data_IF_052570361491
#
_entry.id   IF_052570361491
#
_cell.length_a   1.000
_cell.length_b   1.000
_cell.length_c   1.000
_cell.angle_alpha   90.00
_cell.angle_beta   90.00
_cell.angle_gamma   90.00
#
_symmetry.space_group_name_H-M   'P 1'
#
loop_
_entity.id
_entity.type
_entity.pdbx_description
1 polymer ?
#
# COMPACT_ATOMS: atom_id res chain seq x y z
N UNK A 1 -6.85 28.00 7.53
CA UNK A 1 -6.03 27.47 8.69
C UNK A 1 -5.85 26.16 7.84
N UNK A 2 -4.15 25.48 7.88
CA UNK A 2 -3.87 24.03 8.10
C UNK A 2 -2.80 23.97 7.24
N UNK A 3 -1.91 25.17 6.69
CA UNK A 3 -0.10 24.50 6.02
C UNK A 3 0.86 23.70 6.79
N UNK A 4 0.51 24.20 8.13
CA UNK A 4 1.41 23.37 9.44
C UNK A 4 0.40 21.87 9.19
N UNK A 5 -0.58 21.51 9.26
CA UNK A 5 -0.77 20.23 9.10
C UNK A 5 -0.07 19.40 7.88
N UNK A 6 -0.49 20.02 6.88
CA UNK A 6 0.16 19.57 5.58
C UNK A 6 1.43 18.93 5.48
N UNK A 7 2.56 19.34 6.46
CA UNK A 7 3.64 19.57 6.24
C UNK A 7 4.22 18.44 7.23
N UNK A 8 3.38 17.99 8.91
CA UNK A 8 3.74 17.43 9.31
C UNK A 8 3.27 15.97 9.13
N UNK A 9 2.07 15.41 8.32
CA UNK A 9 1.63 14.69 7.55
C UNK A 9 2.21 14.62 6.27
N UNK A 10 3.46 15.12 5.81
CA UNK A 10 4.34 14.91 4.60
C UNK A 10 5.93 14.28 5.00
N UNK A 11 6.15 15.03 6.70
CA UNK A 11 7.21 13.95 6.91
C UNK A 11 7.13 13.56 7.51
N UNK A 12 6.00 13.06 8.37
CA UNK A 12 5.77 11.40 8.84
C UNK A 12 5.50 10.34 7.47
N UNK A 13 5.04 10.71 6.41
CA UNK A 13 5.18 10.07 5.43
C UNK A 13 6.06 9.59 5.02
N UNK A 14 7.30 10.97 4.94
CA UNK A 14 8.61 10.07 4.47
C UNK A 14 8.81 9.61 5.45
N UNK A 15 8.72 9.23 6.95
CA UNK A 15 9.57 8.55 7.63
C UNK A 15 8.86 7.40 7.60
N UNK A 16 8.07 7.10 7.24
CA UNK A 16 7.00 5.68 7.24
C UNK A 16 7.31 5.17 6.00
N UNK A 17 7.73 6.18 4.88
CA UNK A 17 8.07 5.53 3.22
C UNK A 17 9.65 4.95 3.53
N UNK A 18 10.51 5.43 4.46
CA UNK A 18 11.94 5.58 4.42
C UNK A 18 11.77 4.38 5.62
N UNK A 19 11.48 3.59 6.33
CA UNK A 19 11.08 2.46 7.42
C UNK A 19 10.77 1.60 6.55
N UNK A 20 10.06 1.71 5.42
CA UNK A 20 9.00 0.68 5.33
C UNK A 20 9.85 0.32 3.20
N UNK A 21 10.85 1.17 2.48
CA UNK A 21 10.90 1.32 1.53
C UNK A 21 11.75 -0.12 0.78
N UNK A 22 12.66 -1.08 2.04
CA UNK A 22 13.09 -2.20 1.63
C UNK A 22 11.96 -2.94 1.31
N UNK A 23 11.04 -3.23 2.35
CA UNK A 23 9.95 -4.21 2.34
C UNK A 23 8.84 -4.07 0.81
N UNK A 24 8.61 -2.21 0.23
CA UNK A 24 7.79 -2.25 -0.94
C UNK A 24 8.43 -2.38 -1.68
N UNK A 25 9.89 -2.48 -2.09
CA UNK A 25 10.51 -3.16 -3.09
C UNK A 25 11.03 -4.49 -3.11
N UNK A 26 10.78 -5.03 -2.14
CA UNK A 26 10.87 -6.78 -2.21
C UNK A 26 9.35 -7.33 -2.83
N UNK A 27 8.33 -6.07 -2.28
CA UNK A 27 6.86 -6.70 -2.61
C UNK A 27 6.92 -6.37 -4.24
N UNK A 28 7.75 -5.56 -4.66
CA UNK A 28 7.63 -5.28 -6.01
C UNK A 28 6.51 -3.97 -6.63
N UNK A 29 6.47 -3.16 -5.40
CA UNK A 29 5.82 -2.19 -5.60
C UNK A 29 6.06 -0.60 -6.29
N UNK A 30 5.84 0.01 -7.43
CA UNK A 30 6.39 0.79 -8.08
C UNK A 30 6.98 2.27 -7.27
N UNK A 31 7.41 2.55 -7.32
CA UNK A 31 7.87 4.07 -6.27
C UNK A 31 6.51 4.79 -6.57
N UNK A 32 5.84 5.00 -7.80
CA UNK A 32 4.72 5.93 -8.17
C UNK A 32 3.71 5.76 -7.31
N UNK A 33 3.24 4.46 -6.80
CA UNK A 33 2.37 3.90 -6.20
C UNK A 33 2.20 4.56 -4.82
N UNK A 34 3.97 4.48 -3.88
CA UNK A 34 4.10 4.96 -2.74
C UNK A 34 4.60 6.50 -2.69
N UNK A 35 4.71 6.93 -3.47
CA UNK A 35 5.38 8.43 -3.67
C UNK A 35 5.00 9.92 -2.58
N UNK A 36 3.39 9.43 -2.98
CA UNK A 36 2.65 10.56 -2.17
C UNK A 36 1.86 9.37 -1.22
N UNK A 37 1.20 9.77 0.13
CA UNK A 37 0.21 9.60 1.31
C UNK A 37 -0.99 9.39 0.21
N UNK A 38 -1.91 10.22 -0.50
CA UNK A 38 -3.00 9.92 -0.80
C UNK A 38 -3.08 9.19 -1.63
N UNK A 39 -2.05 8.73 -2.38
CA UNK A 39 -1.53 7.77 -3.92
C UNK A 39 -1.58 6.13 -3.57
N UNK A 40 -1.25 6.20 -2.45
CA UNK A 40 -0.82 4.88 -1.83
C UNK A 40 -2.55 4.35 -0.76
N UNK A 41 -2.75 5.30 -0.24
CA UNK A 41 -4.12 4.71 0.53
C UNK A 41 -5.71 4.59 -0.84
N UNK A 42 -5.43 5.15 -1.83
CA UNK A 42 -6.09 4.63 -3.02
C UNK A 42 -5.66 3.58 -3.50
N UNK A 43 -4.38 3.28 -3.73
CA UNK A 43 -3.88 1.43 -4.02
C UNK A 43 -4.15 0.88 -3.23
N UNK A 44 -3.97 0.97 -1.93
CA UNK A 44 -4.58 0.18 -0.67
C UNK A 44 -6.45 0.18 -0.21
N UNK A 45 -6.98 1.18 -0.69
CA UNK A 45 -8.35 0.69 -0.97
C UNK A 45 -9.12 0.25 -1.70
N UNK A 46 -8.26 0.13 -3.16
CA UNK A 46 -9.07 0.03 -4.88
C UNK A 46 -7.96 -1.13 -5.08
N UNK A 47 -7.00 -1.50 -4.22
CA UNK A 47 -6.40 -2.54 -5.27
C UNK A 47 -5.59 -1.92 -6.45
N UNK A 48 -5.76 -0.99 -7.14
CA UNK A 48 -5.16 -0.30 -8.32
C UNK A 48 -5.25 1.17 -8.58
N UNK A 49 -4.04 1.62 -8.37
CA UNK A 49 -3.54 2.74 -9.53
C UNK A 49 -3.69 3.39 -10.49
N UNK A 50 -4.57 4.36 -11.26
CA UNK A 50 -4.91 4.20 -12.45
C UNK A 50 -3.86 5.46 -12.75
N UNK A 51 -4.06 5.02 -14.33
CA UNK A 51 -2.65 6.24 -14.87
C UNK A 51 -2.88 7.95 -14.58
N UNK A 52 -2.62 8.44 -13.74
CA UNK A 52 -2.71 9.94 -13.79
C UNK A 52 -2.01 10.73 -14.74
N UNK A 53 -2.75 10.49 -15.55
CA UNK A 53 -2.79 11.69 -16.77
C UNK A 53 -2.16 12.71 -17.54
N UNK A 54 -1.04 13.01 -16.43
CA UNK A 54 -0.27 14.51 -16.64
C UNK A 54 1.62 14.02 -15.87
N UNK A 55 1.88 12.91 -15.63
CA UNK A 55 3.42 12.93 -15.24
C UNK A 55 3.88 11.30 -15.00
N UNK A 56 2.94 10.38 -14.80
CA UNK A 56 3.87 8.98 -14.41
C UNK A 56 2.77 8.25 -15.63
N UNK A 57 2.99 7.85 -16.18
CA UNK A 57 2.43 6.70 -16.96
C UNK A 57 2.01 5.22 -16.38
N UNK A 58 2.27 5.00 -15.06
CA UNK A 58 2.77 3.52 -14.46
C UNK A 58 1.18 3.31 -13.98
N UNK A 59 0.87 2.47 -14.66
CA UNK A 59 -0.96 1.33 -14.79
C UNK A 59 0.28 0.04 -13.72
N UNK A 60 -0.39 0.25 -12.36
CA UNK A 60 -0.31 -0.62 -11.16
C UNK A 60 -1.57 -1.43 -10.53
N UNK A 61 -1.39 -2.56 -10.58
CA UNK A 61 -2.39 -3.36 -10.07
C UNK A 61 -2.14 -4.70 -9.81
N UNK A 62 -2.57 -4.57 -8.56
CA UNK A 62 -2.72 -5.91 -7.55
C UNK A 62 -2.35 -7.63 -8.74
N UNK A 63 -2.84 -7.58 -9.72
CA UNK A 63 -3.07 -8.60 -10.51
C UNK A 63 -1.54 -9.06 -11.35
N UNK A 64 -0.47 -7.81 -11.31
CA UNK A 64 0.74 -7.55 -12.01
C UNK A 64 1.64 -8.11 -11.19
N UNK A 65 1.39 -8.27 -9.91
CA UNK A 65 2.14 -9.16 -8.84
C UNK A 65 2.19 -10.41 -8.83
N UNK A 66 3.02 -11.60 -8.79
CA UNK A 66 3.44 -12.71 -9.08
C UNK A 66 2.55 -13.28 -7.17
N UNK A 67 2.31 -14.66 -7.29
CA UNK A 67 1.57 -15.08 -6.26
C UNK A 67 2.45 -15.15 -4.88
N UNK A 68 3.73 -14.83 -5.03
CA UNK A 68 4.73 -14.99 -3.96
C UNK A 68 4.71 -13.48 -3.28
N UNK A 69 4.69 -12.56 -4.71
CA UNK A 69 4.91 -10.55 -4.00
C UNK A 69 3.27 -10.52 -3.53
N UNK A 70 1.97 -11.20 -3.95
CA UNK A 70 0.86 -10.60 -3.08
C UNK A 70 0.81 -11.43 -1.96
N UNK A 71 1.80 -12.50 -1.55
CA UNK A 71 1.64 -12.92 -0.38
C UNK A 71 2.36 -11.88 0.86
N UNK A 72 3.62 -11.47 0.44
CA UNK A 72 4.44 -10.47 1.12
C UNK A 72 3.77 -9.01 0.80
N UNK A 73 3.03 -8.56 0.32
CA UNK A 73 1.81 -7.59 0.34
C UNK A 73 1.27 -7.69 1.64
N UNK A 74 0.58 -9.12 1.14
CA UNK A 74 -0.52 -9.28 2.73
C UNK A 74 0.34 -8.67 3.95
N UNK A 75 1.25 -9.93 4.16
CA UNK A 75 1.93 -9.83 5.35
C UNK A 75 2.35 -8.39 5.62
N UNK A 76 2.75 -7.71 4.57
CA UNK A 76 3.31 -6.12 4.91
C UNK A 76 2.16 -5.05 5.30
N UNK A 77 0.61 -5.43 4.41
CA UNK A 77 -0.31 -4.66 4.50
C UNK A 77 -0.86 -5.04 6.24
N UNK A 78 -0.98 -6.39 6.26
CA UNK A 78 -1.22 -6.83 8.17
C UNK A 78 -0.46 -6.10 8.76
N UNK A 79 1.01 -6.20 8.73
CA UNK A 79 1.35 -5.76 9.92
C UNK A 79 1.49 -3.77 9.85
N UNK A 80 1.24 -3.01 8.84
CA UNK A 80 1.56 -1.65 8.69
C UNK A 80 -0.02 -0.71 8.64
N UNK A 81 -1.07 -1.97 8.73
CA UNK A 81 -1.93 -1.26 8.31
C UNK A 81 -2.97 -0.69 9.99
N UNK A 82 -3.76 0.15 10.20
CA UNK A 82 -4.37 -0.04 11.96
C UNK A 82 -5.11 -0.88 11.96
N UNK A 83 -5.85 -1.23 13.12
CA UNK A 83 -6.41 -2.57 13.29
C UNK A 83 -8.13 -2.51 12.63
N UNK A 84 -8.55 -1.03 12.22
CA UNK A 84 -9.19 -1.23 11.32
C UNK A 84 -9.20 -1.35 10.02
N UNK A 85 -8.48 -2.54 9.67
CA UNK A 85 -8.12 -3.03 8.07
C UNK A 85 -8.95 -3.26 7.54
N UNK A 86 -9.92 -3.95 7.71
CA UNK A 86 -10.92 -4.39 7.17
C UNK A 86 -11.79 -3.69 6.44
N UNK A 87 -11.64 -2.27 6.54
CA UNK A 87 -12.21 -1.30 5.45
C UNK A 87 -11.55 -1.18 4.44
N UNK A 88 -10.16 -1.51 3.90
CA UNK A 88 -9.50 -1.40 2.64
C UNK A 88 -9.44 -2.65 1.80
N UNK A 89 -10.21 -2.41 0.81
CA UNK A 89 -11.18 -3.85 -0.09
C UNK A 89 -9.42 -4.46 -0.51
N UNK A 90 -8.00 -3.79 -0.60
CA UNK A 90 -6.53 -4.56 -0.95
C UNK A 90 -6.62 -5.84 -0.02
N UNK A 91 -6.78 -5.43 1.36
CA UNK A 91 -6.04 -5.81 2.24
C UNK A 91 -7.66 -7.28 2.58
N UNK A 92 -8.79 -6.87 2.39
CA UNK A 92 -9.70 -7.90 2.49
C UNK A 92 -9.82 -8.79 1.19
N UNK A 93 -9.12 -8.65 0.22
CA UNK A 93 -8.97 -9.71 -1.15
C UNK A 93 -8.18 -10.20 -0.84
N UNK A 94 -6.83 -9.79 -0.50
CA UNK A 94 -5.62 -10.51 0.28
C UNK A 94 -6.00 -11.38 1.14
N UNK A 95 -6.52 -11.30 2.26
CA UNK A 95 -7.34 -11.75 3.38
C UNK A 95 -8.00 -13.05 3.07
N UNK A 96 -8.86 -12.51 1.82
CA UNK A 96 -9.79 -13.98 1.59
C UNK A 96 -8.75 -15.12 0.92
N UNK A 97 -7.45 -14.39 0.21
CA UNK A 97 -7.31 -15.39 -0.64
C UNK A 97 -6.10 -16.24 0.32
N UNK A 98 -5.50 -15.83 1.26
CA UNK A 98 -4.27 -16.39 1.92
C UNK A 98 -4.67 -16.53 3.30
N UNK A 99 -5.84 -16.46 4.04
CA UNK A 99 -6.49 -16.38 5.32
C UNK A 99 -5.48 -15.84 5.97
N UNK A 100 -5.60 -15.82 7.51
CA UNK A 100 -4.86 -15.06 8.65
C UNK A 100 -3.84 -15.78 8.59
N UNK A 101 -2.90 -14.26 8.25
CA UNK A 101 -1.29 -14.19 8.50
C UNK A 101 -0.70 -15.47 9.78
N UNK A 102 -1.41 -15.21 11.08
CA UNK A 102 -1.53 -16.18 11.97
C UNK A 102 -1.98 -17.51 12.03
N UNK A 103 -1.14 -18.43 11.86
CA UNK A 103 -1.93 -20.01 11.55
C UNK A 103 -2.80 -20.53 12.29
N UNK A 104 -3.74 -19.57 13.20
CA UNK A 104 -4.87 -20.33 14.09
C UNK A 104 -5.85 -20.88 13.48
N UNK A 105 -5.53 -22.27 13.14
CA UNK A 105 -6.69 -23.37 12.43
C UNK A 105 -7.71 -23.45 13.61
#
# INVERSE_FOLDING_TARGET
MSFRRDKQGEREWRLWVAANEADLIAVGVPREVWADRLTWWRFVDHGYHPPVSNACDVRFRLADLSGEQQHLLYLFLDRVLPEERHGFALWAILHSRFGPADGSS
#
